data_IF_338584039038
#
_entry.id   IF_338584039038
#
_cell.length_a   1.000
_cell.length_b   1.000
_cell.length_c   1.000
_cell.angle_alpha   90.00
_cell.angle_beta   90.00
_cell.angle_gamma   90.00
#
_symmetry.space_group_name_H-M   'P 1'
#
loop_
_entity.id
_entity.type
_entity.pdbx_description
1 polymer ?
#
# COMPACT_ATOMS: atom_id res chain seq x y z
N UNK A 1 7.04 10.90 -14.43
CA UNK A 1 6.11 11.35 -13.53
C UNK A 1 6.69 10.57 -12.54
N UNK A 2 7.18 11.21 -11.30
CA UNK A 2 7.28 10.38 -10.21
C UNK A 2 6.25 10.01 -8.75
N UNK A 3 5.92 8.93 -8.71
CA UNK A 3 4.59 8.88 -7.52
C UNK A 3 5.01 8.21 -6.86
N UNK A 4 4.92 9.42 -5.57
CA UNK A 4 5.08 8.62 -3.78
C UNK A 4 3.70 8.38 -3.37
N UNK A 5 3.94 6.93 -2.74
CA UNK A 5 2.41 6.68 -2.34
C UNK A 5 2.95 6.29 -0.93
N UNK A 6 2.19 6.90 0.11
CA UNK A 6 2.02 6.32 1.65
C UNK A 6 1.15 5.51 2.68
N UNK A 7 1.90 4.96 2.80
CA UNK A 7 0.81 4.10 3.80
C UNK A 7 1.09 4.00 5.17
N UNK A 8 0.37 3.70 6.02
CA UNK A 8 0.36 3.25 7.48
C UNK A 8 0.71 1.86 8.08
N UNK A 9 0.42 0.92 7.08
CA UNK A 9 0.74 -0.69 6.94
C UNK A 9 2.06 -0.89 6.88
N UNK A 10 3.27 -0.77 7.30
CA UNK A 10 4.43 -1.35 7.62
C UNK A 10 4.46 -2.75 6.72
N UNK A 11 3.69 -4.01 7.57
CA UNK A 11 3.74 -4.99 6.39
C UNK A 11 3.27 -5.16 5.37
N UNK A 12 2.33 -4.09 4.51
CA UNK A 12 2.06 -4.03 2.75
C UNK A 12 3.45 -3.45 2.58
N UNK A 13 3.77 -2.24 3.09
CA UNK A 13 4.55 -1.55 2.30
C UNK A 13 5.76 -2.48 2.07
N UNK A 14 6.19 -3.31 3.39
CA UNK A 14 7.63 -4.22 3.11
C UNK A 14 6.99 -5.64 2.24
N UNK A 15 5.95 -5.85 1.80
CA UNK A 15 5.52 -6.55 0.99
C UNK A 15 5.75 -6.46 -0.49
N UNK A 16 4.89 -4.87 -0.75
CA UNK A 16 5.26 -4.64 -1.85
C UNK A 16 6.21 -4.29 -2.25
N UNK A 17 7.42 -4.07 -1.87
CA UNK A 17 8.75 -3.38 -1.58
C UNK A 17 9.93 -4.63 -2.11
N UNK A 18 9.20 -6.11 -1.67
CA UNK A 18 9.59 -7.39 -1.95
C UNK A 18 10.55 -7.78 -0.71
N UNK A 19 10.56 -6.89 0.22
CA UNK A 19 10.97 -7.17 1.55
C UNK A 19 11.06 -8.07 2.49
N UNK A 20 9.53 -8.45 2.20
CA UNK A 20 8.45 -9.40 3.19
C UNK A 20 8.00 -10.50 2.13
N UNK A 21 7.55 -11.40 2.11
CA UNK A 21 6.89 -12.62 1.73
C UNK A 21 5.61 -12.52 2.01
N UNK A 22 4.83 -12.32 1.00
CA UNK A 22 3.06 -12.44 1.40
C UNK A 22 3.07 -13.82 1.53
N UNK A 23 2.40 -14.37 2.78
CA UNK A 23 2.24 -16.35 3.46
C UNK A 23 0.83 -16.51 2.40
N UNK A 24 -0.44 -15.49 3.01
CA UNK A 24 -1.90 -15.65 2.97
C UNK A 24 -2.07 -15.95 1.51
N UNK A 25 -2.53 -16.36 1.19
CA UNK A 25 -2.99 -17.30 0.20
C UNK A 25 -3.71 -16.17 -1.04
N UNK A 26 -5.05 -15.41 0.04
CA UNK A 26 -5.66 -14.51 -0.25
C UNK A 26 -4.73 -13.06 -0.64
N UNK A 27 -4.02 -12.68 -0.18
CA UNK A 27 -3.16 -11.84 -0.13
C UNK A 27 -2.46 -11.67 -1.61
N UNK A 28 -1.65 -13.05 -1.75
CA UNK A 28 -0.88 -13.14 -2.90
C UNK A 28 -1.52 -12.42 -4.20
N UNK A 29 -2.87 -12.49 -4.91
CA UNK A 29 -3.21 -11.99 -6.32
C UNK A 29 -3.34 -10.23 -5.63
N UNK A 30 -3.38 -10.29 -4.62
CA UNK A 30 -3.52 -8.83 -4.52
C UNK A 30 -2.15 -7.93 -4.88
N UNK A 31 -1.56 -8.27 -3.95
CA UNK A 31 -0.14 -8.33 -4.15
C UNK A 31 0.96 -8.32 -5.49
N UNK A 32 0.34 -8.88 -6.53
CA UNK A 32 0.87 -9.20 -7.83
C UNK A 32 -0.06 -7.96 -8.51
N UNK A 33 -1.22 -7.69 -8.66
CA UNK A 33 -2.16 -6.65 -9.24
C UNK A 33 -1.47 -5.14 -8.68
N UNK A 34 -0.98 -5.23 -7.38
CA UNK A 34 -0.48 -4.02 -7.02
C UNK A 34 1.03 -3.48 -7.80
N UNK A 35 1.71 -5.13 -8.37
CA UNK A 35 3.38 -4.72 -9.07
C UNK A 35 2.60 -4.35 -10.58
N UNK A 36 1.49 -5.23 -11.08
CA UNK A 36 1.38 -4.98 -12.54
C UNK A 36 0.97 -3.30 -12.40
N UNK A 37 -0.19 -3.02 -11.81
CA UNK A 37 -0.23 -1.42 -11.32
C UNK A 37 1.20 -0.56 -11.63
N UNK A 38 1.93 -0.83 -10.25
CA UNK A 38 3.36 -0.14 -10.48
C UNK A 38 4.03 -0.22 -11.84
N UNK A 39 4.53 -1.26 -12.28
CA UNK A 39 5.07 -1.48 -13.56
C UNK A 39 4.89 -0.82 -14.56
N UNK A 40 3.24 -0.38 -14.78
CA UNK A 40 3.05 0.83 -15.67
C UNK A 40 2.92 2.47 -15.24
N UNK A 41 3.77 2.68 -14.46
CA UNK A 41 4.15 3.90 -13.70
C UNK A 41 5.79 3.96 -13.89
N UNK A 42 6.36 4.93 -14.58
CA UNK A 42 7.78 4.90 -14.65
C UNK A 42 8.48 4.63 -13.42
N UNK A 43 8.09 5.58 -12.63
CA UNK A 43 8.72 5.88 -10.97
C UNK A 43 7.84 6.16 -10.23
N UNK A 44 7.82 4.68 -9.28
CA UNK A 44 7.07 4.87 -8.05
C UNK A 44 7.77 4.54 -6.67
N UNK A 45 7.51 4.99 -5.57
CA UNK A 45 7.89 4.72 -4.80
C UNK A 45 6.51 4.79 -3.38
N UNK A 46 7.15 3.48 -2.16
CA UNK A 46 6.31 2.95 -1.52
C UNK A 46 6.92 3.12 -0.15
N UNK A 47 6.23 4.14 1.06
CA UNK A 47 7.11 4.50 2.00
C UNK A 47 5.97 4.44 3.42
N UNK A 48 6.56 3.66 4.33
CA UNK A 48 5.56 3.70 5.56
C UNK A 48 5.74 5.13 6.37
N UNK A 49 4.65 5.52 6.68
CA UNK A 49 4.30 6.32 8.01
C UNK A 49 3.84 6.24 8.88
N UNK A 50 3.84 6.62 9.75
CA UNK A 50 3.38 6.76 11.22
C UNK A 50 2.02 6.62 11.23
N UNK A 51 0.53 6.17 12.13
CA UNK A 51 -0.92 6.42 11.56
C UNK A 51 -0.98 8.12 11.77
N UNK A 52 -0.66 8.23 12.68
CA UNK A 52 -0.64 10.03 13.48
C UNK A 52 -0.55 10.73 11.72
N UNK A 53 0.35 10.28 10.56
CA UNK A 53 0.93 10.99 9.61
C UNK A 53 -0.24 10.63 8.26
N UNK A 54 -1.08 9.53 8.44
CA UNK A 54 -1.94 9.60 8.01
C UNK A 54 -3.70 9.67 8.19
N UNK A 55 -3.80 10.74 8.49
CA UNK A 55 -5.19 10.50 9.42
C UNK A 55 -6.20 10.87 8.44
N UNK A 56 -6.18 11.70 7.57
CA UNK A 56 -6.96 11.92 6.59
C UNK A 56 -7.43 10.28 5.52
N UNK A 57 -6.25 9.96 5.49
CA UNK A 57 -6.74 8.43 4.14
C UNK A 57 -7.48 7.68 5.49
N UNK A 58 -6.89 7.15 6.76
CA UNK A 58 -7.83 6.83 7.85
C UNK A 58 -9.13 6.88 7.94
N UNK A 59 -9.59 8.60 8.02
CA UNK A 59 -10.50 9.20 8.24
C UNK A 59 -11.42 9.06 7.23
N UNK A 60 -11.21 9.17 5.94
CA UNK A 60 -11.67 8.71 4.50
C UNK A 60 -12.46 6.92 4.35
N UNK A 61 -11.76 6.23 5.02
CA UNK A 61 -11.71 4.45 5.15
C UNK A 61 -12.55 4.20 6.45
N UNK A 62 -12.42 5.09 7.11
CA UNK A 62 -13.72 5.05 8.22
C UNK A 62 -14.93 5.47 7.84
N UNK A 63 -14.94 6.50 7.52
CA UNK A 63 -16.41 6.86 6.76
C UNK A 63 -16.83 5.61 5.55
N UNK A 64 -16.02 5.01 5.01
CA UNK A 64 -16.74 4.31 3.96
C UNK A 64 -16.74 2.74 5.21
N UNK A 65 -16.53 2.28 5.69
CA UNK A 65 -16.71 1.32 6.60
C UNK A 65 -18.09 1.63 7.58
N UNK A 66 -18.42 2.45 7.77
CA UNK A 66 -19.11 2.95 8.49
C UNK A 66 -20.63 3.15 7.80
N UNK A 67 -20.83 2.86 6.62
CA UNK A 67 -21.84 3.68 5.51
C UNK A 67 -22.46 1.77 5.16
#
# INVERSE_FOLDING_TARGET
MNLEIFLDSKLVVEQVNGNFKVKSNNLKPLRDKILEHIEMLEFVSINHIYRENNKRADELANLALDS
#
